data_IF_695069722007
#
_entry.id   IF_695069722007
#
_cell.length_a   1.000
_cell.length_b   1.000
_cell.length_c   1.000
_cell.angle_alpha   90.00
_cell.angle_beta   90.00
_cell.angle_gamma   90.00
#
_symmetry.space_group_name_H-M   'P 1'
#
loop_
_entity.id
_entity.type
_entity.pdbx_description
1 polymer ?
#
# COMPACT_ATOMS: atom_id res chain seq x y z
N UNK A 1 40.74 -6.34 11.05
CA UNK A 1 41.09 -4.94 10.88
C UNK A 1 41.14 -4.38 9.65
N UNK A 2 42.23 -5.03 8.61
CA UNK A 2 42.53 -4.63 7.41
C UNK A 2 40.99 -4.86 6.25
N UNK A 3 40.88 -5.43 6.65
CA UNK A 3 39.22 -6.04 5.92
C UNK A 3 37.94 -5.35 5.92
N UNK A 4 38.08 -4.38 7.10
CA UNK A 4 37.00 -3.49 7.58
C UNK A 4 37.58 -2.23 6.87
N UNK A 5 39.02 -2.09 6.56
CA UNK A 5 39.39 -0.58 6.48
C UNK A 5 39.19 -1.25 4.84
N UNK A 6 39.45 -1.68 4.43
CA UNK A 6 39.13 -1.74 2.61
C UNK A 6 37.77 -1.85 2.02
N UNK A 7 36.83 -2.44 3.22
CA UNK A 7 35.17 -2.10 2.90
C UNK A 7 34.88 -0.89 2.87
N UNK A 8 35.52 0.14 3.48
CA UNK A 8 34.79 1.47 4.13
C UNK A 8 35.59 2.21 2.71
N UNK A 9 37.18 1.85 2.46
CA UNK A 9 37.54 2.74 0.68
C UNK A 9 36.79 2.30 -0.06
N UNK A 10 36.21 1.18 -0.67
CA UNK A 10 35.32 0.79 -1.26
C UNK A 10 33.78 1.36 -1.49
N UNK A 11 33.22 1.28 0.02
CA UNK A 11 31.95 2.05 0.31
C UNK A 11 31.97 3.62 0.06
N UNK A 12 33.19 4.09 0.25
CA UNK A 12 33.45 5.54 -0.06
C UNK A 12 33.39 5.66 -1.49
N UNK A 13 34.03 5.06 -2.50
CA UNK A 13 34.35 4.83 -3.65
C UNK A 13 33.25 4.87 -4.71
N UNK A 14 32.11 3.82 -4.21
CA UNK A 14 31.37 3.49 -4.38
C UNK A 14 29.74 4.68 -4.52
N UNK A 15 29.86 5.26 -3.21
CA UNK A 15 28.93 6.71 -3.06
C UNK A 15 29.95 8.06 -3.73
N UNK A 16 31.04 8.09 -3.71
CA UNK A 16 31.79 9.00 -4.60
C UNK A 16 30.73 8.59 -6.51
N UNK A 17 30.98 7.67 -6.88
CA UNK A 17 30.53 7.39 -8.17
C UNK A 17 28.92 7.22 -8.12
N UNK A 18 28.45 6.95 -7.27
CA UNK A 18 26.46 7.11 -7.06
C UNK A 18 26.46 8.44 -7.20
N UNK A 19 27.15 9.56 -6.70
CA UNK A 19 26.36 10.66 -6.58
C UNK A 19 26.66 11.55 -7.78
N UNK A 20 27.58 10.96 -8.47
CA UNK A 20 27.71 11.42 -10.00
C UNK A 20 27.00 11.28 -10.74
N UNK A 21 26.07 10.06 -10.65
CA UNK A 21 24.97 9.58 -11.70
C UNK A 21 23.24 10.28 -11.57
N UNK A 22 23.08 11.13 -12.08
CA UNK A 22 22.13 12.03 -11.45
C UNK A 22 20.63 11.35 -11.70
N UNK A 23 20.47 10.11 -12.08
CA UNK A 23 19.65 9.27 -12.33
C UNK A 23 19.69 7.75 -11.55
N UNK A 24 20.66 7.24 -11.64
CA UNK A 24 21.19 6.03 -10.78
C UNK A 24 21.39 5.78 -9.06
N UNK A 25 21.95 7.10 -8.99
CA UNK A 25 22.50 7.51 -8.15
C UNK A 25 21.48 8.41 -7.23
N UNK A 26 20.28 8.45 -7.51
CA UNK A 26 19.06 8.71 -6.83
C UNK A 26 19.02 8.95 -5.25
N UNK A 27 19.22 7.51 -4.99
CA UNK A 27 19.87 7.10 -3.48
C UNK A 27 20.09 7.57 -2.67
N UNK A 28 21.17 8.47 -3.27
CA UNK A 28 22.30 8.82 -2.21
C UNK A 28 21.44 10.42 -1.70
N UNK A 29 20.37 10.86 -2.25
CA UNK A 29 19.69 12.09 -1.86
C UNK A 29 18.47 11.61 -0.81
N UNK A 30 17.75 10.52 -0.64
CA UNK A 30 16.66 9.75 -0.15
C UNK A 30 16.73 9.80 1.39
N UNK A 31 17.53 10.65 1.90
CA UNK A 31 17.20 11.24 3.68
C UNK A 31 16.15 11.14 4.10
N UNK A 32 15.36 11.85 3.34
CA UNK A 32 13.70 11.96 3.90
C UNK A 32 12.45 10.69 3.17
N UNK A 33 13.10 9.87 2.50
CA UNK A 33 12.14 8.81 1.93
C UNK A 33 11.91 7.63 2.89
N UNK A 34 10.75 7.35 2.47
CA UNK A 34 10.38 6.03 3.58
C UNK A 34 10.64 4.97 3.53
N UNK A 35 11.55 4.50 3.98
CA UNK A 35 11.88 2.95 3.56
C UNK A 35 11.25 1.78 3.52
N UNK A 36 11.25 1.57 2.41
CA UNK A 36 10.26 0.47 1.85
C UNK A 36 11.21 -0.91 1.89
N UNK A 37 11.10 -1.97 2.37
CA UNK A 37 11.64 -3.06 2.84
C UNK A 37 11.22 -3.88 2.10
N UNK A 38 11.72 -4.72 0.64
CA UNK A 38 11.52 -5.92 -0.23
C UNK A 38 12.25 -6.74 0.32
N UNK A 39 11.71 -8.30 0.95
CA UNK A 39 12.13 -9.36 1.25
C UNK A 39 12.01 -10.04 0.03
N UNK A 40 13.06 -11.63 0.26
CA UNK A 40 13.46 -12.20 -0.49
C UNK A 40 12.70 -12.76 -1.24
N UNK A 41 11.28 -13.27 -0.06
CA UNK A 41 9.77 -13.74 -0.76
C UNK A 41 9.30 -13.20 -1.12
N UNK A 42 8.87 -11.91 -0.75
CA UNK A 42 8.06 -10.56 -1.29
C UNK A 42 8.44 -11.13 -2.98
N UNK A 43 9.64 -10.86 -3.17
CA UNK A 43 10.22 -10.53 -4.86
C UNK A 43 9.69 -11.91 -5.08
N UNK A 44 10.36 -13.47 -4.84
CA UNK A 44 9.20 -14.30 -5.35
C UNK A 44 8.05 -14.79 -5.78
N UNK A 45 7.33 -14.02 -4.93
CA UNK A 45 5.88 -14.01 -4.99
C UNK A 45 5.03 -12.95 -5.78
N UNK A 46 5.85 -11.69 -6.15
CA UNK A 46 5.16 -10.32 -6.67
C UNK A 46 5.38 -10.85 -8.54
N UNK A 47 4.03 -10.63 -9.46
CA UNK A 47 4.31 -10.48 -10.21
C UNK A 47 5.75 -9.62 -11.02
N UNK A 48 5.78 -9.98 -11.98
CA UNK A 48 6.97 -9.25 -12.78
C UNK A 48 7.06 -8.29 -12.77
N UNK A 49 5.76 -7.80 -13.34
CA UNK A 49 5.36 -6.23 -13.88
C UNK A 49 5.20 -5.66 -12.85
N UNK A 50 5.28 -6.14 -11.76
CA UNK A 50 4.48 -4.82 -10.33
C UNK A 50 5.95 -4.86 -9.80
N UNK A 51 7.02 -5.90 -9.31
CA UNK A 51 8.35 -5.60 -9.21
C UNK A 51 9.13 -4.22 -9.97
N UNK A 52 8.83 -4.84 -11.98
CA UNK A 52 9.53 -3.51 -12.96
C UNK A 52 9.16 -2.13 -12.50
N UNK A 53 7.77 -2.20 -12.22
CA UNK A 53 6.40 -0.86 -11.35
C UNK A 53 7.16 -0.43 -10.71
N UNK A 54 7.59 -1.14 -9.46
CA UNK A 54 8.20 -0.35 -8.36
C UNK A 54 9.39 -0.19 -8.31
N UNK A 55 10.52 -0.47 -9.02
CA UNK A 55 11.58 -0.15 -8.90
C UNK A 55 12.06 1.31 -10.49
N UNK A 56 11.20 0.78 -11.19
CA UNK A 56 11.28 2.09 -11.72
C UNK A 56 10.45 3.46 -11.42
N UNK A 57 9.05 3.53 -10.46
CA UNK A 57 8.43 4.34 -9.71
C UNK A 57 9.43 5.26 -8.99
N UNK A 58 10.27 4.19 -8.10
CA UNK A 58 11.43 4.70 -7.23
C UNK A 58 12.70 5.44 -8.07
N UNK A 59 13.29 5.13 -8.78
CA UNK A 59 14.63 5.85 -9.83
C UNK A 59 13.42 6.96 -10.86
N UNK A 60 12.46 7.21 -10.90
CA UNK A 60 11.46 8.00 -11.88
C UNK A 60 12.53 7.73 -13.24
N UNK A 61 11.95 6.14 -13.28
CA UNK A 61 12.46 5.66 -14.79
C UNK A 61 10.88 5.48 -15.18
N UNK A 62 9.92 5.86 -15.03
CA UNK A 62 8.16 5.41 -15.58
C UNK A 62 8.12 6.26 -16.63
N UNK A 63 7.24 6.10 -17.54
CA UNK A 63 7.10 6.66 -19.30
C UNK A 63 6.49 7.76 -18.81
N UNK A 64 7.27 8.96 -18.08
CA UNK A 64 6.87 10.28 -18.20
C UNK A 64 7.35 11.29 -19.74
N UNK A 65 6.74 12.38 -20.31
CA UNK A 65 7.47 12.75 -21.51
C UNK A 65 8.80 13.08 -21.39
N UNK A 66 9.09 13.94 -19.82
CA UNK A 66 10.94 13.95 -19.86
C UNK A 66 11.34 12.62 -20.15
N UNK A 67 10.76 11.54 -19.45
CA UNK A 67 11.95 10.29 -19.85
C UNK A 67 11.48 9.82 -21.28
N UNK A 68 10.22 10.05 -21.64
CA UNK A 68 10.08 9.60 -22.97
C UNK A 68 10.97 10.31 -24.30
N UNK A 69 11.18 12.08 -23.76
CA UNK A 69 12.37 12.17 -24.07
C UNK A 69 14.02 12.17 -24.33
N UNK A 70 14.21 11.84 -22.81
CA UNK A 70 15.17 11.37 -22.53
C UNK A 70 15.77 9.89 -23.56
N UNK A 71 14.60 8.90 -23.82
CA UNK A 71 15.14 8.01 -24.47
C UNK A 71 14.61 7.96 -26.07
N UNK A 72 14.82 9.23 -26.62
CA UNK A 72 14.04 9.87 -27.84
C UNK A 72 13.07 8.93 -28.71
N UNK A 73 12.06 9.10 -27.75
CA UNK A 73 10.94 8.70 -28.53
C UNK A 73 9.56 9.40 -28.31
N UNK A 74 10.06 10.77 -27.88
CA UNK A 74 9.45 11.92 -28.19
C UNK A 74 10.29 13.18 -28.59
N UNK A 75 9.85 14.37 -28.68
CA UNK A 75 10.48 15.77 -28.98
C UNK A 75 10.04 16.58 -27.49
N UNK A 76 8.94 16.43 -27.40
CA UNK A 76 8.66 17.55 -26.75
C UNK A 76 8.13 16.97 -24.85
N UNK A 77 8.71 17.21 -23.71
CA UNK A 77 9.07 16.56 -22.54
C UNK A 77 7.38 17.40 -21.59
N UNK A 78 6.86 18.47 -22.35
CA UNK A 78 5.87 19.09 -21.74
C UNK A 78 4.52 18.53 -21.53
N UNK A 79 3.71 18.83 -20.30
CA UNK A 79 2.63 18.53 -19.74
C UNK A 79 1.61 18.51 -20.33
N UNK A 80 0.54 17.89 -21.14
CA UNK A 80 -0.88 18.47 -22.07
C UNK A 80 -1.85 19.52 -21.18
N UNK A 81 -1.47 19.68 -20.05
CA UNK A 81 -2.64 19.89 -19.20
C UNK A 81 -2.05 21.62 -18.57
N UNK A 82 -0.79 21.42 -18.17
CA UNK A 82 -0.20 22.81 -17.80
C UNK A 82 1.13 23.23 -18.49
N UNK A 83 1.58 23.05 -19.51
CA UNK A 83 2.54 23.18 -20.64
C UNK A 83 3.83 22.87 -19.42
N UNK A 84 4.05 22.77 -18.65
CA UNK A 84 5.40 22.42 -17.42
C UNK A 84 5.91 21.37 -18.40
N UNK A 85 7.60 21.26 -17.79
CA UNK A 85 8.02 19.71 -17.44
C UNK A 85 7.34 18.26 -17.31
N UNK A 86 7.16 17.63 -17.83
CA UNK A 86 5.79 16.37 -17.47
C UNK A 86 7.08 15.43 -16.46
N UNK A 87 7.51 15.42 -15.40
CA UNK A 87 8.17 14.60 -15.03
C UNK A 87 6.98 13.33 -14.03
N UNK A 88 7.36 12.38 -13.29
CA UNK A 88 6.73 11.21 -12.75
C UNK A 88 6.43 11.86 -11.68
N UNK A 89 6.84 12.90 -11.00
CA UNK A 89 6.29 13.71 -9.71
C UNK A 89 5.35 15.14 -9.89
N UNK A 90 5.56 15.53 -11.60
CA UNK A 90 4.05 15.88 -12.13
C UNK A 90 3.08 16.01 -12.25
N UNK A 91 2.81 14.31 -12.71
CA UNK A 91 1.70 13.26 -13.18
C UNK A 91 1.24 13.01 -11.38
N UNK A 92 1.95 12.71 -10.60
CA UNK A 92 1.32 12.34 -9.36
C UNK A 92 1.17 13.35 -8.34
N UNK A 93 1.99 14.70 -8.41
CA UNK A 93 1.62 15.56 -7.44
C UNK A 93 1.77 17.20 -7.74
N UNK A 94 2.59 17.19 -8.89
CA UNK A 94 2.84 18.60 -8.75
C UNK A 94 2.44 19.34 -9.93
N UNK A 95 1.26 19.06 -10.70
CA UNK A 95 0.46 19.52 -11.79
C UNK A 95 -0.28 20.72 -11.34
N UNK A 96 -0.22 21.82 -11.73
CA UNK A 96 -1.04 22.82 -11.24
C UNK A 96 -2.44 23.18 -11.96
N UNK A 97 -2.96 22.67 -12.72
CA UNK A 97 -3.75 22.59 -13.26
C UNK A 97 -4.82 21.36 -13.13
N UNK A 98 -3.87 19.74 -12.50
CA UNK A 98 -4.50 18.76 -12.43
C UNK A 98 -5.48 19.19 -11.06
N UNK A 99 -3.86 19.76 -10.21
CA UNK A 99 -4.83 20.18 -8.83
C UNK A 99 -5.83 21.10 -8.74
N UNK A 100 -6.16 22.30 -9.68
CA UNK A 100 -6.77 22.77 -9.58
C UNK A 100 -8.44 22.37 -10.17
N UNK A 101 -8.64 21.46 -11.04
CA UNK A 101 -9.31 20.82 -11.40
C UNK A 101 -9.81 19.51 -10.43
N UNK A 102 -9.12 19.15 -9.06
CA UNK A 102 -9.44 18.31 -8.60
C UNK A 102 -9.47 17.24 -8.73
N UNK A 103 -8.57 16.95 -9.98
CA UNK A 103 -7.99 15.73 -10.66
C UNK A 103 -7.28 14.44 -9.42
N UNK A 104 -6.61 15.30 -8.68
CA UNK A 104 -6.09 14.16 -7.24
C UNK A 104 -6.90 13.71 -6.53
N UNK A 105 -8.03 14.72 -6.04
CA UNK A 105 -8.93 13.89 -5.18
C UNK A 105 -9.62 13.37 -5.75
N UNK A 106 -9.89 13.04 -7.34
CA UNK A 106 -10.72 12.21 -7.56
C UNK A 106 -9.85 11.19 -7.78
N UNK A 107 -8.86 10.77 -8.14
CA UNK A 107 -7.93 9.54 -7.96
C UNK A 107 -7.57 8.80 -6.70
N UNK A 108 -7.87 9.68 -5.15
CA UNK A 108 -7.54 9.27 -4.46
C UNK A 108 -9.03 8.72 -3.88
N UNK A 109 -9.81 9.25 -3.85
CA UNK A 109 -11.63 9.05 -3.76
C UNK A 109 -11.66 7.76 -4.95
N UNK A 110 -11.33 7.42 -5.42
CA UNK A 110 -10.95 6.64 -6.40
C UNK A 110 -10.80 5.08 -5.94
N UNK A 111 -9.37 5.56 -5.63
CA UNK A 111 -8.32 4.32 -4.90
C UNK A 111 -9.61 4.02 -3.04
N UNK A 112 -9.57 4.85 -2.88
CA UNK A 112 -10.67 4.65 -1.37
C UNK A 112 -11.61 4.05 -1.09
N UNK A 113 -12.59 4.29 -2.80
CA UNK A 113 -13.78 3.26 -3.40
C UNK A 113 -13.22 1.42 -3.30
N UNK A 114 -12.22 1.51 -3.81
CA UNK A 114 -11.72 0.63 -4.40
C UNK A 114 -11.37 -0.35 -3.41
N UNK A 115 -10.82 0.08 -2.33
CA UNK A 115 -10.36 -0.54 -0.65
C UNK A 115 -11.51 -0.44 0.26
N UNK A 116 -12.46 0.14 0.10
CA UNK A 116 -13.95 0.50 1.17
C UNK A 116 -14.76 -0.74 0.21
N UNK A 117 -14.24 -0.95 -0.97
CA UNK A 117 -15.62 -2.63 -1.60
C UNK A 117 -14.67 -3.84 -1.32
N UNK A 118 -13.38 -3.79 -1.28
CA UNK A 118 -12.51 -5.16 -1.47
C UNK A 118 -12.52 -4.94 0.47
N UNK A 119 -12.73 -4.54 0.97
CA UNK A 119 -12.96 -4.99 2.36
C UNK A 119 -14.00 -5.27 2.89
N UNK A 120 -14.99 -4.25 2.59
CA UNK A 120 -16.86 -5.26 2.77
C UNK A 120 -17.34 -6.52 2.34
N UNK A 121 -16.59 -6.17 0.90
CA UNK A 121 -16.53 -7.57 0.16
C UNK A 121 -16.30 -8.99 1.17
N UNK A 122 -14.78 -8.58 1.77
CA UNK A 122 -14.02 -9.52 2.84
C UNK A 122 -14.80 -9.68 4.25
N UNK A 123 -15.38 -8.70 4.51
CA UNK A 123 -16.69 -8.59 5.86
C UNK A 123 -17.01 -9.96 5.50
N UNK A 124 -18.22 -9.52 4.57
CA UNK A 124 -19.21 -10.51 4.36
C UNK A 124 -19.01 -11.92 4.00
N UNK A 125 -17.74 -12.65 4.16
CA UNK A 125 -17.39 -14.11 3.88
C UNK A 125 -17.25 -14.86 5.55
N UNK A 126 -17.70 -14.39 6.08
CA UNK A 126 -18.19 -15.13 7.42
C UNK A 126 -19.21 -16.00 7.44
N UNK A 127 -19.08 -17.26 7.26
CA UNK A 127 -20.21 -18.02 7.13
C UNK A 127 -21.15 -17.61 9.10
N UNK A 128 -22.52 -17.28 8.99
CA UNK A 128 -22.92 -17.60 10.70
C UNK A 128 -22.34 -18.43 11.15
N UNK A 129 -22.06 -18.56 12.92
CA UNK A 129 -21.89 -19.53 13.27
C UNK A 129 -22.73 -20.69 13.05
N UNK A 130 -22.86 -21.83 12.93
CA UNK A 130 -23.62 -22.82 13.07
C UNK A 130 -24.01 -22.77 14.43
N UNK A 131 -25.92 -23.33 14.56
CA UNK A 131 -26.41 -22.94 15.54
C UNK A 131 -25.48 -23.97 16.83
N UNK A 132 -25.35 -23.25 17.35
CA UNK A 132 -24.56 -24.36 18.89
C UNK A 132 -25.89 -24.97 19.42
N UNK A 133 -26.11 -26.11 19.28
CA UNK A 133 -27.19 -27.08 19.91
C UNK A 133 -26.76 -27.08 21.35
N UNK A 134 -27.73 -26.04 22.27
CA UNK A 134 -27.78 -26.64 23.72
C UNK A 134 -28.31 -27.47 24.24
N UNK A 135 -27.02 -28.84 24.22
CA UNK A 135 -27.44 -30.06 25.22
C UNK A 135 -27.72 -29.52 26.09
N UNK A 136 -29.58 -29.83 26.67
CA UNK A 136 -29.76 -29.99 28.48
C UNK A 136 -29.40 -31.38 29.06
N UNK A 137 -28.24 -31.11 29.73
CA UNK A 137 -28.16 -31.98 30.66
C UNK A 137 -28.90 -32.95 31.59
N UNK A 138 -29.20 -33.84 31.47
CA UNK A 138 -30.08 -34.42 32.74
C UNK A 138 -30.07 -34.36 33.35
N UNK A 139 -30.01 -33.62 35.75
CA UNK A 139 -29.79 -33.70 36.48
C UNK A 139 -29.51 -35.59 37.09
N UNK A 140 -28.39 -35.79 37.18
CA UNK A 140 -27.53 -37.84 37.92
C UNK A 140 -26.50 -37.62 36.75
N UNK A 141 -25.33 -37.88 37.02
CA UNK A 141 -24.28 -38.24 36.18
C UNK A 141 -24.73 -39.56 35.53
N UNK A 142 -24.29 -39.43 34.20
CA UNK A 142 -23.68 -40.57 33.71
C UNK A 142 -22.56 -40.50 32.58
N UNK A 143 -22.02 -41.37 32.89
CA UNK A 143 -20.57 -41.55 31.63
C UNK A 143 -20.25 -40.51 31.08
N UNK A 144 -18.94 -40.31 30.92
CA UNK A 144 -18.45 -39.70 29.03
C UNK A 144 -18.85 -40.85 28.23
N UNK A 145 -19.31 -40.22 27.16
CA UNK A 145 -19.34 -41.30 25.99
C UNK A 145 -18.19 -41.55 24.97
N UNK A 146 -17.66 -42.65 24.83
CA UNK A 146 -16.17 -42.73 24.80
C UNK A 146 -16.52 -42.59 22.70
N UNK A 147 -16.40 -41.55 22.16
CA UNK A 147 -16.73 -41.90 20.49
C UNK A 147 -16.71 -40.41 20.26
N UNK A 148 -16.69 -39.65 20.74
CA UNK A 148 -16.74 -38.31 20.05
C UNK A 148 -14.98 -37.58 20.41
N UNK A 149 -13.72 -37.91 19.89
CA UNK A 149 -12.65 -36.88 20.19
C UNK A 149 -13.44 -35.88 20.26
N UNK A 150 -13.05 -34.49 21.06
CA UNK A 150 -13.43 -33.41 21.11
C UNK A 150 -12.44 -32.57 20.76
N UNK A 151 -12.03 -32.86 18.46
CA UNK A 151 -11.14 -31.97 18.14
C UNK A 151 -11.80 -30.65 18.41
N UNK A 152 -10.82 -29.92 19.27
CA UNK A 152 -10.86 -28.55 19.46
C UNK A 152 -10.82 -28.05 18.28
N UNK A 153 -11.49 -27.99 17.24
CA UNK A 153 -10.85 -27.40 16.27
C UNK A 153 -10.74 -26.02 16.88
N UNK A 154 -9.29 -25.97 16.55
CA UNK A 154 -8.84 -24.50 16.78
C UNK A 154 -9.01 -23.29 15.73
N UNK A 155 -10.24 -23.01 16.15
CA UNK A 155 -11.02 -21.81 15.18
C UNK A 155 -10.19 -21.10 14.65
N UNK A 156 -9.00 -21.96 13.43
CA UNK A 156 -8.29 -21.16 12.89
C UNK A 156 -8.45 -19.63 11.66
N UNK A 157 -8.88 -18.35 12.88
CA UNK A 157 -9.23 -17.36 12.15
C UNK A 157 -8.87 -17.05 10.20
N UNK A 158 -9.15 -17.92 9.48
CA UNK A 158 -9.08 -17.71 8.00
C UNK A 158 -8.42 -16.28 7.96
N UNK A 159 -8.49 -15.10 8.63
CA UNK A 159 -8.49 -13.88 7.77
C UNK A 159 -8.16 -12.94 9.73
N UNK A 160 -7.48 -11.36 9.20
CA UNK A 160 -8.25 -10.77 10.11
C UNK A 160 -9.58 -9.73 10.25
N UNK A 161 -10.46 -10.42 9.17
CA UNK A 161 -11.59 -9.92 8.94
C UNK A 161 -13.07 -11.32 9.23
N UNK A 162 -11.70 -12.28 9.74
CA UNK A 162 -12.82 -13.56 9.70
C UNK A 162 -13.97 -13.06 11.10
N UNK A 163 -15.26 -13.19 10.60
CA UNK A 163 -16.44 -12.95 11.85
C UNK A 163 -16.52 -11.69 12.44
N UNK A 164 -16.01 -10.45 11.21
CA UNK A 164 -16.38 -9.06 11.96
C UNK A 164 -18.03 -8.78 11.32
N UNK A 165 -18.91 -9.39 11.53
CA UNK A 165 -20.61 -9.20 11.25
C UNK A 165 -20.65 -7.62 11.37
N UNK A 166 -20.30 -7.19 12.57
CA UNK A 166 -20.93 -5.81 13.52
C UNK A 166 -19.97 -4.24 12.96
N UNK A 167 -18.68 -5.40 12.18
CA UNK A 167 -17.72 -3.74 11.95
C UNK A 167 -18.54 -2.89 10.83
N UNK A 168 -18.22 -1.55 10.86
CA UNK A 168 -19.16 -0.78 10.17
C UNK A 168 -17.83 -0.58 9.06
N UNK A 169 -17.61 -0.21 7.84
CA UNK A 169 -16.72 -0.15 6.89
C UNK A 169 -16.97 1.17 6.37
N UNK A 170 -16.01 2.02 6.41
CA UNK A 170 -16.06 3.69 6.25
C UNK A 170 -15.16 4.32 5.35
N UNK A 171 -14.81 5.33 4.81
CA UNK A 171 -14.01 6.01 4.17
C UNK A 171 -13.61 7.66 3.84
N UNK A 172 -12.91 8.23 3.96
CA UNK A 172 -12.68 9.27 4.06
C UNK A 172 -13.10 9.80 2.60
N UNK A 173 -14.29 9.84 2.08
CA UNK A 173 -15.08 9.91 1.25
C UNK A 173 -16.14 11.14 1.20
N UNK A 174 -16.50 11.77 0.53
CA UNK A 174 -17.73 12.75 0.33
C UNK A 174 -18.68 12.69 1.09
N UNK A 175 -19.16 11.42 1.18
CA UNK A 175 -20.62 11.26 1.38
C UNK A 175 -20.45 10.50 3.09
N UNK A 176 -19.17 10.51 3.46
CA UNK A 176 -18.66 10.06 5.09
C UNK A 176 -18.78 11.31 6.03
N UNK A 177 -19.91 11.57 6.84
CA UNK A 177 -20.13 12.86 7.44
C UNK A 177 -19.92 12.32 8.88
N UNK A 178 -19.54 11.12 9.50
CA UNK A 178 -19.31 11.08 10.81
C UNK A 178 -17.59 10.49 10.89
N UNK A 179 -17.29 11.77 11.06
CA UNK A 179 -15.49 11.99 11.11
C UNK A 179 -15.31 12.04 12.70
N UNK A 180 -14.54 10.78 13.69
CA UNK A 180 -14.36 10.84 14.83
C UNK A 180 -13.87 12.36 15.37
N UNK A 181 -14.15 12.88 16.25
CA UNK A 181 -13.69 14.41 16.73
C UNK A 181 -12.21 14.31 16.73
N UNK A 182 -11.26 13.56 16.76
CA UNK A 182 -9.85 13.83 16.65
C UNK A 182 -9.18 14.12 15.64
N UNK A 183 -10.15 13.77 13.91
CA UNK A 183 -9.78 13.60 12.89
C UNK A 183 -10.51 14.67 12.61
N UNK A 184 -11.40 15.65 13.21
CA UNK A 184 -12.13 16.81 12.98
C UNK A 184 -10.95 17.82 13.26
N UNK A 185 -10.45 17.80 14.44
CA UNK A 185 -9.43 18.80 14.93
C UNK A 185 -8.43 18.66 14.38
N UNK A 186 -7.77 18.04 13.71
CA UNK A 186 -6.33 17.48 13.08
C UNK A 186 -6.84 18.45 11.33
N UNK A 187 -5.92 19.57 11.17
CA UNK A 187 -6.50 20.39 9.96
C UNK A 187 -6.20 18.86 8.83
N UNK A 188 -6.14 17.16 8.94
CA UNK A 188 -5.57 16.56 8.00
C UNK A 188 -6.93 16.27 6.81
N UNK A 189 -7.71 16.84 7.06
CA UNK A 189 -8.85 16.75 5.91
C UNK A 189 -7.59 18.27 5.16
N UNK A 190 -7.13 17.66 3.75
CA UNK A 190 -7.24 18.59 2.33
C UNK A 190 -8.38 19.31 2.47
N UNK A 191 -9.04 20.15 2.67
CA UNK A 191 -9.51 21.02 2.16
C UNK A 191 -9.05 21.61 1.32
N UNK A 192 -8.97 21.52 -0.10
CA UNK A 192 -8.82 21.77 -1.42
C UNK A 192 -10.13 22.33 -1.92
#
# INVERSE_FOLDING_TARGET
>A
MVINEVRQREDVRIIQKAVQQPQQGQWTNWDSAIQRSLTWKDIWQMAPLRISFLIRSVYDLLPSNANLVRWGKKDDPTCRLCHGRQTTEHVLSSCKVALSQGRYTWRHNRVLQDFASVISTAKGQSNPPSPSFTIFTTEGGARKWCGRSSNTASNQRKGLLDGCVDWEVSADLLEWNKHPEVIRRTTLRLTL
#
